data_IF_834757983419
#
_entry.id   IF_834757983419
#
_cell.length_a   1.000
_cell.length_b   1.000
_cell.length_c   1.000
_cell.angle_alpha   90.00
_cell.angle_beta   90.00
_cell.angle_gamma   90.00
#
_symmetry.space_group_name_H-M   'P 1'
#
loop_
_entity.id
_entity.type
_entity.pdbx_description
1 polymer ?
#
# COMPACT_ATOMS: atom_id res chain seq x y z
N UNK A 1 11.08 40.12 -10.81
CA UNK A 1 10.12 38.92 -10.65
C UNK A 1 10.90 38.42 -9.43
N UNK A 2 10.50 38.02 -8.05
CA UNK A 2 11.37 36.85 -7.17
C UNK A 2 11.29 35.79 -7.56
N UNK A 3 11.47 34.76 -7.64
CA UNK A 3 11.39 33.89 -7.45
C UNK A 3 11.59 33.20 -6.14
N UNK A 4 10.62 32.67 -5.38
CA UNK A 4 10.63 32.36 -4.51
C UNK A 4 10.49 30.86 -4.49
N UNK A 5 11.77 29.77 -3.84
CA UNK A 5 11.57 28.60 -3.49
C UNK A 5 10.39 27.83 -3.11
N UNK A 6 9.26 27.13 -3.93
CA UNK A 6 8.39 26.68 -2.84
C UNK A 6 8.60 25.03 -3.04
N UNK A 7 8.92 24.59 -1.97
CA UNK A 7 9.32 23.54 -1.49
C UNK A 7 8.13 22.37 -1.27
N UNK A 8 6.98 22.89 -1.76
CA UNK A 8 6.01 22.11 -1.99
C UNK A 8 5.94 21.05 -2.97
N UNK A 9 6.32 19.94 -2.80
CA UNK A 9 6.38 19.41 -4.09
C UNK A 9 5.53 18.28 -3.87
N UNK A 10 4.59 18.18 -4.93
CA UNK A 10 3.29 17.36 -5.13
C UNK A 10 3.24 16.04 -6.13
N UNK A 11 4.37 15.95 -6.42
CA UNK A 11 5.24 14.92 -7.04
C UNK A 11 4.88 13.77 -6.52
N UNK A 12 3.93 12.61 -6.92
CA UNK A 12 4.08 11.53 -6.74
C UNK A 12 5.28 10.61 -6.34
N UNK A 13 5.95 10.99 -5.18
CA UNK A 13 6.89 10.42 -4.83
C UNK A 13 6.44 9.16 -4.02
N UNK A 14 6.37 7.78 -4.74
CA UNK A 14 6.21 6.46 -4.39
C UNK A 14 6.58 6.24 -3.39
N UNK A 15 6.63 5.73 -2.13
CA UNK A 15 8.33 5.94 -1.35
C UNK A 15 8.04 3.81 -1.14
N UNK A 16 9.18 3.28 -1.90
CA UNK A 16 9.92 2.06 -1.51
C UNK A 16 10.10 2.15 0.22
N UNK A 17 8.87 1.77 0.44
CA UNK A 17 9.03 1.89 2.31
C UNK A 17 9.12 0.56 2.80
N UNK A 18 10.54 0.53 3.45
CA UNK A 18 10.97 -0.94 3.87
C UNK A 18 10.18 -1.19 4.86
N UNK A 19 9.58 -0.58 5.72
CA UNK A 19 8.55 -0.86 6.90
C UNK A 19 7.06 -1.29 6.43
N UNK A 20 6.95 -1.23 5.10
CA UNK A 20 5.64 -1.97 4.65
C UNK A 20 5.70 -3.61 4.27
N UNK A 21 6.14 -4.16 5.70
CA UNK A 21 6.44 -6.14 5.82
C UNK A 21 5.25 -6.17 5.39
N UNK A 22 5.15 -7.27 5.39
CA UNK A 22 3.69 -8.24 5.29
C UNK A 22 3.07 -8.00 6.45
N UNK A 23 3.24 -8.31 7.73
CA UNK A 23 2.41 -7.47 9.18
C UNK A 23 1.17 -6.37 9.06
N UNK A 24 2.33 -5.51 8.49
CA UNK A 24 1.77 -4.44 8.34
C UNK A 24 0.71 -4.06 7.21
N UNK A 25 0.84 -4.72 6.07
CA UNK A 25 0.38 -4.97 5.05
C UNK A 25 -0.79 -5.34 5.32
N UNK A 26 -0.99 -6.70 6.41
CA UNK A 26 -1.79 -7.43 7.09
C UNK A 26 -2.71 -6.44 7.70
N UNK A 27 -2.60 -5.91 8.56
CA UNK A 27 -3.24 -4.66 9.84
C UNK A 27 -4.12 -3.74 8.79
N UNK A 28 -3.40 -3.57 7.62
CA UNK A 28 -4.40 -2.23 7.31
C UNK A 28 -5.51 -2.47 6.29
N UNK A 29 -5.51 -3.77 5.48
CA UNK A 29 -6.69 -4.55 5.11
C UNK A 29 -7.48 -6.04 5.26
N UNK A 30 -6.74 -6.70 6.52
CA UNK A 30 -7.34 -7.60 6.83
C UNK A 30 -8.82 -7.84 7.11
N UNK A 31 -9.40 -6.66 7.29
CA UNK A 31 -11.00 -6.82 7.29
C UNK A 31 -11.64 -6.71 5.79
N UNK A 32 -10.80 -5.94 5.12
CA UNK A 32 -11.34 -5.73 3.71
C UNK A 32 -10.99 -7.11 3.03
N UNK A 33 -9.74 -8.12 3.13
CA UNK A 33 -9.56 -9.09 2.79
C UNK A 33 -10.85 -10.38 3.39
N UNK A 34 -10.64 -9.85 4.54
CA UNK A 34 -11.50 -11.21 5.25
C UNK A 34 -13.64 -10.80 5.18
N UNK A 35 -14.18 -9.58 4.65
CA UNK A 35 -15.22 -9.42 4.06
C UNK A 35 -15.11 -9.84 2.42
N UNK A 36 -14.00 -9.15 1.95
CA UNK A 36 -14.59 -10.14 0.53
C UNK A 36 -12.82 -10.89 -0.01
N UNK A 37 -13.10 -12.01 0.08
CA UNK A 37 -11.75 -13.09 0.04
C UNK A 37 -11.08 -12.74 -1.52
N UNK A 38 -12.50 -12.76 -2.63
CA UNK A 38 -11.81 -12.89 -3.92
C UNK A 38 -11.19 -11.51 -4.55
N UNK A 39 -10.92 -10.39 -3.05
CA UNK A 39 -10.90 -8.60 -3.77
C UNK A 39 -8.99 -9.33 -4.58
N UNK A 40 -9.33 -8.17 -5.57
CA UNK A 40 -7.57 -8.41 -6.56
C UNK A 40 -6.56 -7.91 -5.81
N UNK A 41 -5.46 -8.68 -5.52
CA UNK A 41 -4.31 -8.17 -5.02
C UNK A 41 -3.52 -6.99 -5.41
N UNK A 42 -4.06 -6.64 -7.32
CA UNK A 42 -3.86 -5.78 -7.52
C UNK A 42 -4.57 -4.12 -6.97
N UNK A 43 -5.64 -4.39 -6.73
CA UNK A 43 -6.05 -3.20 -5.95
C UNK A 43 -5.93 -2.99 -4.61
N UNK A 44 -5.51 -4.08 -4.08
CA UNK A 44 -4.90 -3.80 -2.66
C UNK A 44 -3.79 -3.61 -3.05
N UNK A 45 -2.85 -3.06 -3.79
CA UNK A 45 -1.52 -2.73 -3.98
C UNK A 45 -2.09 -1.26 -4.75
N UNK A 46 -2.68 -1.08 -5.65
CA UNK A 46 -3.22 0.22 -5.79
C UNK A 46 -3.88 1.34 -4.76
N UNK A 47 -5.15 0.44 -3.54
CA UNK A 47 -5.22 0.90 -2.69
C UNK A 47 -3.81 1.25 -1.69
N UNK A 48 -2.80 0.30 -1.26
CA UNK A 48 -1.80 0.67 -0.72
C UNK A 48 -1.00 2.13 -1.41
N UNK A 49 -0.80 2.30 -2.91
CA UNK A 49 -0.06 3.12 -3.43
C UNK A 49 -1.36 5.02 -2.90
N UNK A 50 -2.41 4.83 -3.25
CA UNK A 50 -3.38 6.09 -3.27
C UNK A 50 -3.32 6.11 -1.98
N UNK A 51 -3.94 5.42 -0.86
CA UNK A 51 -3.76 6.30 0.30
C UNK A 51 -2.73 6.16 1.25
N UNK A 52 -1.70 5.16 1.24
CA UNK A 52 -0.55 5.64 2.02
C UNK A 52 1.11 5.66 1.23
N UNK A 53 0.51 5.80 -0.21
CA UNK A 53 1.81 6.80 -1.03
C UNK A 53 3.17 5.31 -1.25
N UNK A 54 2.26 3.94 -1.09
CA UNK A 54 3.24 3.08 -0.73
C UNK A 54 3.88 1.98 -2.05
N UNK A 55 4.75 1.39 -2.77
CA UNK A 55 5.07 0.75 -3.57
C UNK A 55 5.23 -0.38 -2.61
N UNK A 56 4.42 -1.75 -2.95
CA UNK A 56 4.80 -2.77 -2.63
C UNK A 56 4.52 -3.65 -3.72
N UNK A 57 5.69 -4.19 -3.81
CA UNK A 57 5.60 -5.96 -5.11
C UNK A 57 4.13 -6.76 -4.29
N UNK A 58 4.10 -7.38 -5.97
CA UNK A 58 2.63 -7.79 -5.63
C UNK A 58 2.95 -9.15 -5.30
N UNK A 59 4.13 -9.78 -5.16
CA UNK A 59 4.25 -11.06 -3.85
C UNK A 59 4.00 -10.91 -2.63
N UNK A 60 4.70 -9.56 -1.92
CA UNK A 60 3.83 -9.47 -0.94
C UNK A 60 3.09 -8.44 -0.39
N UNK A 61 1.81 -8.22 -1.22
CA UNK A 61 0.52 -8.24 -1.14
C UNK A 61 0.04 -9.68 -1.08
N UNK A 62 -0.02 -10.69 -2.14
CA UNK A 62 -0.36 -12.01 -2.18
C UNK A 62 0.03 -12.71 -1.25
N UNK A 63 0.83 -12.38 -0.47
CA UNK A 63 1.28 -13.57 0.92
C UNK A 63 0.65 -12.86 1.93
N UNK A 64 0.34 -11.58 2.14
CA UNK A 64 -0.30 -10.75 3.16
C UNK A 64 -1.72 -11.14 3.10
N UNK A 65 -2.64 -10.83 1.29
CA UNK A 65 -3.36 -11.53 1.51
C UNK A 65 -4.00 -12.90 2.11
N UNK A 66 -3.13 -14.11 1.50
CA UNK A 66 -3.06 -15.32 2.01
C UNK A 66 -2.90 -15.42 3.61
N UNK A 67 -2.21 -14.45 4.30
CA UNK A 67 -2.03 -14.63 5.77
C UNK A 67 -3.19 -14.40 6.25
N UNK A 68 -4.14 -12.90 5.90
CA UNK A 68 -5.12 -12.58 6.42
C UNK A 68 -6.60 -13.47 6.02
N UNK A 69 -6.47 -14.23 5.52
CA UNK A 69 -7.82 -15.40 5.24
C UNK A 69 -7.00 -16.66 5.99
N UNK A 70 -5.85 -16.52 5.97
CA UNK A 70 -5.30 -18.00 6.87
C UNK A 70 -5.84 -17.61 8.54
N UNK A 71 -5.39 -16.33 9.02
CA UNK A 71 -5.78 -15.90 10.60
C UNK A 71 -4.34 -16.55 11.20
#
# INVERSE_FOLDING_TARGET
>A
MLKTLVDQHECHRVYNNKEAKVKWIVSKFENLVKKNPSIDVKLIGDLLRENYRVLVDIQRVYKAKKRAIKG
#
